data_IF_718538863681
#
_entry.id   IF_718538863681
#
_cell.length_a   1.000
_cell.length_b   1.000
_cell.length_c   1.000
_cell.angle_alpha   90.00
_cell.angle_beta   90.00
_cell.angle_gamma   90.00
#
_symmetry.space_group_name_H-M   'P 1'
#
loop_
_entity.id
_entity.type
_entity.pdbx_description
1 polymer ?
#
# COMPACT_ATOMS: atom_id res chain seq x y z
N UNK A 1 76.59 -37.16 20.57
CA UNK A 1 75.68 -36.50 21.03
C UNK A 1 75.68 -35.34 19.39
N UNK A 2 74.96 -35.27 19.15
CA UNK A 2 74.37 -34.19 18.16
C UNK A 2 73.45 -33.52 18.47
N UNK A 3 73.28 -32.49 18.34
CA UNK A 3 72.54 -31.27 18.54
C UNK A 3 71.66 -31.04 17.71
N UNK A 4 70.24 -31.15 17.87
CA UNK A 4 69.47 -30.94 16.47
C UNK A 4 68.92 -30.22 16.46
N UNK A 5 69.08 -29.01 15.11
CA UNK A 5 69.05 -27.96 14.49
C UNK A 5 67.17 -27.68 14.50
N UNK A 6 66.35 -27.37 15.27
CA UNK A 6 64.84 -27.17 14.94
C UNK A 6 65.13 -26.10 14.27
N UNK A 7 64.94 -26.22 13.19
CA UNK A 7 64.41 -24.57 12.23
C UNK A 7 63.20 -24.67 12.15
N UNK A 8 62.45 -23.53 13.00
CA UNK A 8 61.68 -23.02 13.14
C UNK A 8 61.52 -22.47 11.64
N UNK A 9 61.01 -22.71 10.85
CA UNK A 9 60.83 -22.33 9.50
C UNK A 9 59.07 -21.27 9.85
N UNK A 10 58.96 -20.31 9.99
CA UNK A 10 58.56 -19.17 10.54
C UNK A 10 58.03 -18.96 9.25
N UNK A 11 56.72 -19.60 8.49
CA UNK A 11 55.66 -18.50 7.49
C UNK A 11 55.76 -17.87 7.92
N UNK A 12 56.15 -16.29 7.20
CA UNK A 12 55.66 -15.30 7.18
C UNK A 12 54.39 -15.63 5.96
N UNK A 13 53.27 -15.42 6.78
CA UNK A 13 52.03 -15.29 5.51
C UNK A 13 52.36 -13.40 5.54
N UNK A 14 52.95 -13.18 4.34
CA UNK A 14 52.94 -11.95 3.57
C UNK A 14 51.54 -12.02 2.87
N UNK A 15 50.72 -11.08 3.84
CA UNK A 15 49.52 -10.64 3.13
C UNK A 15 49.42 -10.66 1.76
N UNK A 16 49.66 -11.47 0.94
CA UNK A 16 49.26 -11.20 -0.56
C UNK A 16 48.14 -10.76 -1.01
N UNK A 17 48.09 -9.20 -1.65
CA UNK A 17 46.86 -8.40 -1.81
C UNK A 17 46.09 -9.33 -2.95
N UNK A 18 45.05 -10.03 -2.99
CA UNK A 18 44.12 -10.42 -3.65
C UNK A 18 43.99 -9.40 -5.20
N UNK A 19 44.66 -10.12 -6.08
CA UNK A 19 44.68 -9.85 -7.66
C UNK A 19 43.65 -10.49 -8.45
N UNK A 20 42.56 -9.84 -8.97
CA UNK A 20 41.91 -10.49 -9.94
C UNK A 20 42.59 -11.09 -10.99
N UNK A 21 42.41 -12.50 -11.18
CA UNK A 21 43.14 -13.54 -12.38
C UNK A 21 42.82 -13.22 -13.97
N UNK A 22 41.81 -12.18 -14.10
CA UNK A 22 41.01 -12.15 -15.50
C UNK A 22 40.26 -12.69 -15.90
N UNK A 23 39.73 -13.88 -15.10
CA UNK A 23 38.30 -14.86 -14.99
C UNK A 23 37.90 -15.04 -13.96
N UNK A 24 36.68 -14.80 -14.00
CA UNK A 24 35.82 -15.51 -12.88
C UNK A 24 34.59 -16.74 -13.08
N UNK A 25 34.40 -17.04 -12.43
CA UNK A 25 33.77 -18.45 -11.93
C UNK A 25 32.80 -18.65 -11.17
N UNK A 26 31.14 -17.80 -11.54
CA UNK A 26 30.89 -17.78 -10.57
C UNK A 26 29.43 -19.53 -10.12
N UNK A 27 29.74 -19.21 -8.87
CA UNK A 27 28.54 -20.54 -7.82
C UNK A 27 27.42 -19.81 -7.35
N UNK A 28 26.55 -20.30 -7.11
CA UNK A 28 25.57 -20.42 -6.29
C UNK A 28 26.31 -20.21 -4.76
N UNK A 29 26.10 -19.12 -3.98
CA UNK A 29 26.52 -18.61 -2.89
C UNK A 29 27.92 -17.95 -2.57
N UNK A 30 28.57 -17.65 -3.82
CA UNK A 30 29.43 -16.80 -3.44
C UNK A 30 28.77 -15.12 -3.28
N UNK A 31 27.53 -15.05 -3.88
CA UNK A 31 27.11 -13.87 -3.21
C UNK A 31 26.48 -14.04 -1.61
N UNK A 32 26.57 -12.61 -0.77
CA UNK A 32 26.28 -12.56 0.77
C UNK A 32 24.87 -12.98 1.28
N UNK A 33 24.03 -12.06 0.37
CA UNK A 33 22.66 -12.51 0.46
C UNK A 33 22.12 -13.71 -0.52
N UNK A 34 22.39 -13.93 -1.73
CA UNK A 34 22.10 -15.13 -2.09
C UNK A 34 20.63 -14.88 -2.84
N UNK A 35 20.30 -13.42 -2.95
CA UNK A 35 18.95 -13.25 -3.36
C UNK A 35 18.45 -13.67 -4.63
N UNK A 36 19.62 -13.55 -5.60
CA UNK A 36 19.69 -14.32 -7.18
C UNK A 36 20.19 -15.31 -7.82
N UNK A 37 20.83 -15.84 -6.71
CA UNK A 37 21.51 -17.17 -6.77
C UNK A 37 20.54 -18.14 -7.77
N UNK A 38 19.46 -18.19 -7.52
CA UNK A 38 18.53 -18.86 -8.22
C UNK A 38 18.14 -18.39 -9.72
N UNK A 39 19.00 -17.67 -9.98
CA UNK A 39 18.11 -16.77 -11.32
C UNK A 39 19.18 -17.23 -12.81
N UNK A 40 19.17 -17.99 -13.54
CA UNK A 40 19.70 -18.67 -14.73
C UNK A 40 21.05 -17.05 -15.22
N UNK A 41 20.03 -16.38 -15.47
CA UNK A 41 20.24 -15.09 -16.53
C UNK A 41 21.14 -14.17 -15.50
N UNK A 42 21.59 -14.29 -14.12
CA UNK A 42 21.94 -13.66 -13.27
C UNK A 42 23.50 -14.13 -13.07
N UNK A 43 23.53 -15.79 -13.27
CA UNK A 43 24.88 -16.53 -12.99
C UNK A 43 25.51 -16.44 -14.21
N UNK A 44 25.08 -16.41 -15.28
CA UNK A 44 25.54 -16.50 -16.64
C UNK A 44 26.23 -14.96 -16.73
N UNK A 45 25.58 -13.95 -16.55
CA UNK A 45 25.60 -12.15 -16.57
C UNK A 45 26.67 -12.01 -15.23
N UNK A 46 26.96 -12.58 -14.23
CA UNK A 46 27.87 -12.49 -13.46
C UNK A 46 29.07 -12.42 -13.58
N UNK A 47 29.48 -13.47 -14.60
CA UNK A 47 30.87 -13.37 -15.17
C UNK A 47 31.50 -12.36 -15.83
N UNK A 48 30.33 -11.99 -16.58
CA UNK A 48 30.57 -11.15 -17.52
C UNK A 48 30.41 -9.83 -17.15
N UNK A 49 29.86 -9.52 -15.99
CA UNK A 49 30.21 -8.14 -15.24
C UNK A 49 31.56 -7.91 -15.10
N UNK A 50 32.11 -9.03 -13.90
CA UNK A 50 32.75 -9.10 -13.52
C UNK A 50 34.23 -8.77 -14.21
N UNK A 51 33.90 -9.17 -15.73
CA UNK A 51 34.82 -9.03 -17.03
C UNK A 51 34.90 -7.40 -16.96
N UNK A 52 33.89 -7.22 -17.77
CA UNK A 52 33.64 -5.91 -17.63
C UNK A 52 34.17 -4.82 -16.73
N UNK A 53 33.56 -5.13 -15.45
CA UNK A 53 34.43 -4.25 -14.53
C UNK A 53 35.53 -4.05 -14.45
N UNK A 54 37.20 -5.55 -14.71
CA UNK A 54 37.73 -5.30 -14.19
C UNK A 54 38.42 -5.18 -15.61
N UNK A 55 38.04 -5.23 -16.97
CA UNK A 55 38.28 -4.60 -17.70
C UNK A 55 38.71 -3.26 -18.08
N UNK A 56 37.42 -2.21 -17.30
CA UNK A 56 37.07 -1.13 -17.41
C UNK A 56 38.20 -0.37 -16.49
N UNK A 57 38.21 -0.98 -15.37
CA UNK A 57 39.20 -0.84 -14.09
C UNK A 57 40.91 -0.71 -14.45
N UNK A 58 40.91 -1.17 -15.39
CA UNK A 58 42.53 -0.98 -16.02
C UNK A 58 43.31 -2.41 -16.72
N UNK A 59 42.77 -3.43 -16.42
CA UNK A 59 43.16 -4.57 -17.03
C UNK A 59 43.25 -5.37 -18.41
N UNK A 60 44.06 -5.61 -18.70
CA UNK A 60 45.33 -6.06 -18.09
C UNK A 60 46.76 -5.03 -17.92
N UNK A 61 46.14 -3.95 -18.20
CA UNK A 61 47.54 -2.89 -18.16
C UNK A 61 47.77 -3.12 -16.42
N UNK A 62 46.92 -2.44 -15.89
CA UNK A 62 47.19 -2.51 -14.28
C UNK A 62 46.50 -3.88 -13.45
N UNK A 63 47.27 -3.94 -12.61
CA UNK A 63 46.31 -5.15 -11.60
C UNK A 63 45.22 -4.53 -10.70
N UNK A 64 44.54 -5.71 -11.10
CA UNK A 64 42.93 -4.90 -9.82
C UNK A 64 43.10 -5.82 -8.45
N UNK A 65 43.26 -4.90 -7.51
CA UNK A 65 43.55 -5.44 -6.90
C UNK A 65 41.91 -5.62 -5.98
N UNK A 66 41.59 -6.81 -6.46
CA UNK A 66 39.65 -7.00 -6.18
C UNK A 66 39.86 -9.03 -6.25
N UNK A 67 38.57 -8.76 -5.93
CA UNK A 67 38.68 -10.76 -5.67
C UNK A 67 37.01 -10.57 -6.49
N UNK A 68 36.83 -12.03 -7.30
CA UNK A 68 35.88 -12.30 -8.08
C UNK A 68 34.14 -11.92 -6.81
N UNK A 69 34.77 -12.11 -5.92
CA UNK A 69 33.22 -12.28 -4.90
C UNK A 69 33.16 -10.71 -4.66
N UNK A 70 34.01 -9.83 -4.79
CA UNK A 70 33.71 -8.72 -4.76
C UNK A 70 33.26 -7.67 -5.49
N UNK A 71 33.14 -8.29 -6.89
CA UNK A 71 32.68 -7.93 -8.17
C UNK A 71 30.66 -8.50 -8.02
N UNK A 72 30.84 -9.51 -7.18
CA UNK A 72 29.41 -10.75 -7.65
C UNK A 72 28.46 -9.76 -6.21
N UNK A 73 29.55 -9.50 -5.25
CA UNK A 73 29.08 -8.66 -4.12
C UNK A 73 28.21 -7.11 -4.88
N UNK A 74 29.25 -6.58 -5.39
CA UNK A 74 28.31 -5.65 -5.92
C UNK A 74 27.65 -5.53 -7.14
N UNK A 75 27.68 -6.48 -7.82
CA UNK A 75 26.02 -6.67 -8.97
C UNK A 75 25.18 -6.86 -8.09
N UNK A 76 24.90 -8.13 -6.76
CA UNK A 76 23.76 -8.40 -6.19
C UNK A 76 23.74 -6.97 -5.56
N UNK A 77 24.60 -6.24 -5.16
CA UNK A 77 23.59 -4.79 -4.53
C UNK A 77 23.30 -4.04 -5.91
N UNK A 78 23.65 -3.97 -7.03
CA UNK A 78 23.37 -2.89 -8.14
C UNK A 78 21.63 -3.69 -8.39
N UNK A 79 21.74 -4.75 -8.39
CA UNK A 79 20.55 -5.41 -8.64
C UNK A 79 19.78 -4.81 -7.72
N UNK A 80 19.51 -4.81 -6.09
CA UNK A 80 18.78 -4.90 -5.00
C UNK A 80 18.67 -3.19 -5.40
N UNK A 81 19.36 -2.46 -5.57
CA UNK A 81 19.50 -1.24 -5.70
C UNK A 81 18.17 -0.57 -6.84
N UNK A 82 18.45 -1.09 -7.95
CA UNK A 82 17.87 -1.13 -9.00
C UNK A 82 16.10 -1.36 -8.53
N UNK A 83 15.98 -2.67 -7.94
CA UNK A 83 14.74 -3.05 -7.48
C UNK A 83 14.25 -1.92 -6.23
N UNK A 84 14.98 -1.45 -5.74
CA UNK A 84 14.28 -1.07 -4.50
C UNK A 84 13.82 0.53 -5.46
N UNK A 85 14.64 1.06 -6.36
CA UNK A 85 14.32 2.40 -7.18
C UNK A 85 12.95 2.34 -7.82
N UNK A 86 12.68 0.89 -8.27
CA UNK A 86 11.80 0.83 -8.88
C UNK A 86 10.15 0.37 -8.56
N UNK A 87 10.64 -0.42 -7.18
CA UNK A 87 9.85 -0.58 -6.14
C UNK A 87 9.35 0.99 -5.56
N UNK A 88 9.86 1.26 -5.36
CA UNK A 88 9.70 3.25 -4.90
C UNK A 88 8.37 3.50 -5.87
N UNK A 89 8.72 3.76 -7.36
CA UNK A 89 8.51 4.19 -8.31
C UNK A 89 6.95 3.60 -8.47
N UNK A 90 6.77 2.47 -8.42
CA UNK A 90 5.26 1.60 -8.98
C UNK A 90 4.79 1.21 -7.66
N UNK A 91 5.17 2.05 -6.27
CA UNK A 91 4.26 2.55 -5.01
C UNK A 91 3.47 3.81 -4.98
N UNK A 92 4.65 4.59 -5.50
CA UNK A 92 4.90 6.09 -5.71
C UNK A 92 3.25 6.58 -6.84
N UNK A 93 3.21 5.55 -7.61
CA UNK A 93 2.38 5.93 -9.37
C UNK A 93 0.85 4.79 -8.83
N UNK A 94 1.21 4.10 -8.03
CA UNK A 94 0.05 3.32 -7.79
C UNK A 94 -0.63 2.42 -6.33
N UNK A 95 0.01 3.78 -5.21
CA UNK A 95 -0.35 3.12 -4.35
C UNK A 95 -2.13 3.18 -3.61
N UNK A 96 -2.51 4.76 -4.02
CA UNK A 96 -3.77 5.30 -4.45
C UNK A 96 -4.71 4.31 -4.57
N UNK A 97 -4.11 3.45 -5.83
CA UNK A 97 -4.93 2.31 -6.16
C UNK A 97 -4.89 0.77 -5.97
N UNK A 98 -3.76 0.81 -4.82
CA UNK A 98 -3.76 -0.35 -4.23
C UNK A 98 -4.41 -0.46 -2.95
N UNK A 99 -4.48 0.60 -2.14
CA UNK A 99 -5.46 0.85 -1.06
C UNK A 99 -6.28 -0.25 -0.58
N UNK A 100 -6.29 -1.13 0.40
CA UNK A 100 -7.38 -1.92 0.61
C UNK A 100 -7.12 -3.04 -0.28
N UNK A 101 -6.79 -3.21 -1.19
CA UNK A 101 -6.35 -4.42 -1.87
C UNK A 101 -6.01 -5.39 -1.20
N UNK A 102 -5.72 -6.91 -1.84
CA UNK A 102 -4.98 -8.02 -1.08
C UNK A 102 -3.68 -7.51 -1.18
N UNK A 103 -3.07 -8.08 0.15
CA UNK A 103 -1.67 -8.08 0.06
C UNK A 103 -0.96 -9.27 -0.24
N UNK A 104 -1.86 -10.58 -0.75
CA UNK A 104 -1.29 -11.52 -1.55
C UNK A 104 -1.90 -11.60 -2.92
N UNK A 105 -1.93 -10.31 -3.62
CA UNK A 105 -2.01 -10.41 -4.95
C UNK A 105 -0.39 -10.24 -5.40
N UNK A 106 -0.22 -10.74 -6.11
CA UNK A 106 0.82 -10.72 -7.35
C UNK A 106 0.73 -9.40 -8.19
N UNK A 107 1.53 -8.39 -8.02
CA UNK A 107 0.97 -7.11 -8.57
C UNK A 107 2.60 -6.76 -9.86
N UNK A 108 3.51 -7.55 -9.29
CA UNK A 108 5.14 -7.16 -10.13
C UNK A 108 4.62 -6.82 -11.61
N UNK A 109 3.80 -7.63 -12.10
CA UNK A 109 4.20 -7.64 -13.67
C UNK A 109 2.40 -6.94 -13.87
N UNK A 110 1.52 -6.69 -12.82
CA UNK A 110 0.17 -6.26 -13.08
C UNK A 110 0.33 -4.41 -13.50
N UNK A 111 -0.29 -4.12 -14.53
CA UNK A 111 -0.46 -2.67 -14.87
C UNK A 111 -1.71 -2.10 -14.05
N UNK A 112 -1.76 -1.46 -13.00
CA UNK A 112 -2.59 -1.00 -12.15
C UNK A 112 -3.44 0.06 -12.70
N UNK A 113 -4.56 0.61 -13.29
CA UNK A 113 -5.08 1.61 -13.71
C UNK A 113 -6.23 2.14 -12.94
N UNK A 114 -6.08 3.20 -11.95
CA UNK A 114 -7.04 3.90 -11.11
C UNK A 114 -8.50 4.17 -12.15
N UNK A 115 -8.84 3.71 -11.17
CA UNK A 115 -10.70 3.70 -11.20
C UNK A 115 -11.41 4.28 -10.17
N UNK A 116 -12.97 4.36 -10.33
CA UNK A 116 -13.74 5.02 -9.34
C UNK A 116 -13.68 4.09 -8.13
N UNK A 117 -12.81 3.12 -7.83
CA UNK A 117 -12.52 2.26 -6.75
C UNK A 117 -11.92 1.94 -6.05
N UNK A 118 -10.64 3.26 -6.40
CA UNK A 118 -9.73 3.74 -6.22
C UNK A 118 -9.96 4.99 -5.84
N UNK A 119 -10.92 5.63 -5.81
CA UNK A 119 -11.26 7.08 -5.25
C UNK A 119 -12.10 6.46 -4.18
N UNK A 120 -12.84 5.87 -4.13
CA UNK A 120 -14.06 4.96 -2.85
C UNK A 120 -13.21 5.06 -1.68
N UNK A 121 -11.77 4.07 -2.00
CA UNK A 121 -10.95 3.64 -1.10
C UNK A 121 -10.26 4.76 -0.56
N UNK A 122 -9.52 5.67 -0.94
CA UNK A 122 -9.05 7.25 -0.36
C UNK A 122 -9.91 7.20 0.18
N UNK A 123 -11.13 7.57 0.45
CA UNK A 123 -12.43 8.11 1.15
C UNK A 123 -12.54 6.48 2.28
N UNK A 124 -11.60 6.53 3.39
CA UNK A 124 -11.56 5.29 4.19
C UNK A 124 -12.81 5.02 4.71
N UNK A 125 -13.84 5.88 5.14
CA UNK A 125 -15.19 5.86 5.86
C UNK A 125 -16.32 4.80 5.05
N UNK A 126 -15.83 5.57 3.77
CA UNK A 126 -16.90 5.18 2.35
C UNK A 126 -16.63 4.20 2.00
N UNK A 127 -15.17 3.83 1.78
CA UNK A 127 -14.63 2.73 1.45
C UNK A 127 -14.98 0.98 2.13
N UNK A 128 -15.36 0.99 3.74
CA UNK A 128 -15.21 0.33 4.54
C UNK A 128 -16.60 0.04 4.64
N UNK A 129 -18.12 0.98 4.23
CA UNK A 129 -19.31 1.29 4.07
C UNK A 129 -19.93 0.69 2.83
N UNK A 130 -18.76 0.58 1.77
CA UNK A 130 -19.05 0.20 0.56
C UNK A 130 -18.89 -1.24 0.32
N UNK A 131 -17.92 -1.25 1.54
CA UNK A 131 -17.74 -2.86 0.89
C UNK A 131 -16.02 -3.36 0.12
N UNK A 132 -15.64 -2.09 -0.51
CA UNK A 132 -14.54 -1.97 -1.91
C UNK A 132 -13.44 -2.11 -0.92
N UNK A 133 -12.95 -1.62 0.25
CA UNK A 133 -12.09 -2.07 0.97
C UNK A 133 -12.02 -0.91 2.49
N UNK A 134 -11.11 0.02 2.59
CA UNK A 134 -11.40 0.72 4.09
C UNK A 134 -10.23 -0.11 4.92
N UNK A 135 -9.62 0.66 6.24
CA UNK A 135 -8.52 0.24 7.07
C UNK A 135 -9.05 0.28 8.24
N UNK A 136 -10.58 0.17 8.85
CA UNK A 136 -10.94 -0.16 9.73
C UNK A 136 -12.63 -0.43 9.52
N UNK A 137 -13.38 -1.27 10.50
CA UNK A 137 -14.45 -1.99 10.47
C UNK A 137 -15.61 -0.98 11.31
N UNK A 138 -16.44 -1.28 10.78
CA UNK A 138 -18.00 -1.15 11.13
C UNK A 138 -18.48 -1.94 12.06
N UNK A 139 -18.81 -1.64 13.02
CA UNK A 139 -19.78 -2.25 13.86
C UNK A 139 -21.16 -1.79 14.26
N UNK A 140 -22.18 -2.82 14.78
CA UNK A 140 -23.55 -2.30 15.11
C UNK A 140 -23.48 -2.38 16.86
N UNK A 141 -24.02 -1.28 17.46
CA UNK A 141 -24.75 -1.38 18.64
C UNK A 141 -25.79 -1.09 18.75
N UNK A 142 -26.35 -2.18 20.27
CA UNK A 142 -27.78 -1.41 20.56
C UNK A 142 -27.80 -0.79 22.12
N UNK A 143 -28.84 0.03 22.06
CA UNK A 143 -28.96 0.67 23.83
C UNK A 143 -30.80 0.47 23.65
N UNK A 144 -30.96 -0.01 24.94
CA UNK A 144 -32.76 -0.25 25.04
C UNK A 144 -32.74 1.02 25.48
N UNK A 145 -34.07 1.20 25.17
CA UNK A 145 -34.58 2.56 25.26
C UNK A 145 -35.61 2.59 26.84
N UNK A 146 -35.17 3.32 27.64
CA UNK A 146 -36.00 3.66 28.58
C UNK A 146 -36.54 5.20 28.88
N UNK A 147 -37.90 4.83 29.63
CA UNK A 147 -39.02 6.04 29.56
C UNK A 147 -38.42 7.22 29.78
N UNK A 148 -38.60 8.12 29.23
CA UNK A 148 -38.33 9.51 30.03
C UNK A 148 -36.52 9.56 30.03
N UNK A 149 -35.57 8.71 29.71
CA UNK A 149 -34.38 9.11 29.53
C UNK A 149 -33.89 9.17 27.87
N UNK A 150 -33.40 10.43 28.47
CA UNK A 150 -32.84 11.12 27.20
C UNK A 150 -31.63 10.79 26.75
N UNK A 151 -30.67 10.77 27.59
CA UNK A 151 -29.09 10.88 27.76
C UNK A 151 -28.72 9.51 28.08
N UNK A 152 -27.90 8.56 27.00
CA UNK A 152 -27.34 7.30 27.65
C UNK A 152 -25.71 7.66 27.23
N UNK A 153 -25.64 7.05 28.37
CA UNK A 153 -23.70 7.15 28.38
C UNK A 153 -22.63 5.85 27.55
N UNK A 154 -22.59 6.31 26.15
CA UNK A 154 -21.80 5.14 25.38
C UNK A 154 -20.28 4.35 26.21
N UNK A 155 -19.64 5.34 26.83
CA UNK A 155 -18.61 4.92 27.57
C UNK A 155 -18.92 3.89 28.77
N UNK A 156 -20.17 3.69 29.28
CA UNK A 156 -20.77 2.81 29.90
C UNK A 156 -21.02 1.77 29.54
N UNK A 157 -21.94 2.03 28.42
CA UNK A 157 -21.93 1.10 27.41
C UNK A 157 -20.99 0.31 26.68
N UNK A 158 -19.55 1.02 26.04
CA UNK A 158 -18.68 0.24 25.91
C UNK A 158 -18.10 -0.34 26.82
N UNK A 159 -17.59 0.17 27.66
CA UNK A 159 -17.19 -0.61 29.17
C UNK A 159 -18.30 -1.95 29.22
N UNK A 160 -19.16 -2.21 28.90
CA UNK A 160 -20.01 -3.24 29.79
C UNK A 160 -20.26 -4.18 28.48
N UNK A 161 -19.84 -3.51 26.94
CA UNK A 161 -19.50 -4.32 26.16
C UNK A 161 -17.73 -4.95 25.77
N UNK A 162 -17.04 -4.49 26.25
CA UNK A 162 -15.46 -4.51 26.61
C UNK A 162 -14.96 -4.18 25.60
N UNK A 163 -15.45 -3.12 25.22
CA UNK A 163 -14.59 -2.24 23.67
C UNK A 163 -13.66 -0.99 24.20
N UNK A 164 -12.50 -1.82 24.24
CA UNK A 164 -11.40 -0.03 24.53
C UNK A 164 -11.57 0.54 23.40
N UNK A 165 -11.02 1.86 23.59
CA UNK A 165 -10.77 2.69 22.78
C UNK A 165 -11.71 4.12 22.35
N UNK A 166 -11.93 5.13 21.68
CA UNK A 166 -12.93 5.84 21.56
C UNK A 166 -14.17 5.23 20.25
N UNK A 167 -15.60 5.83 20.79
CA UNK A 167 -16.58 5.20 20.07
C UNK A 167 -16.77 6.61 19.03
N UNK A 168 -16.76 6.22 17.43
CA UNK A 168 -17.15 7.19 16.80
C UNK A 168 -18.39 6.65 15.70
N UNK A 169 -19.76 7.65 16.11
CA UNK A 169 -21.01 7.02 16.25
C UNK A 169 -21.59 7.72 14.05
N UNK A 170 -22.05 6.66 13.27
CA UNK A 170 -22.25 7.37 12.22
C UNK A 170 -23.39 7.57 12.08
N UNK A 171 -24.37 6.67 12.38
CA UNK A 171 -25.85 6.47 12.07
C UNK A 171 -26.59 6.00 13.23
N UNK A 172 -27.92 6.08 13.92
CA UNK A 172 -28.64 5.79 14.59
C UNK A 172 -29.87 5.03 13.35
N UNK A 173 -30.68 4.21 13.93
CA UNK A 173 -31.77 3.73 12.77
C UNK A 173 -32.37 2.81 14.77
N UNK A 174 -33.72 2.92 14.33
CA UNK A 174 -34.57 2.41 15.28
C UNK A 174 -35.34 1.23 14.62
N UNK A 175 -35.79 -0.13 15.38
CA UNK A 175 -35.79 -1.30 15.25
C UNK A 175 -37.82 -0.73 14.56
N UNK A 176 -38.00 -0.53 13.58
CA UNK A 176 -38.73 -0.58 12.68
C UNK A 176 -40.26 -1.47 12.42
N UNK A 177 -41.10 -0.77 12.55
CA UNK A 177 -42.38 -2.13 12.40
C UNK A 177 -42.68 -2.63 10.76
N UNK A 178 -43.08 -3.88 10.57
CA UNK A 178 -43.12 -4.30 9.37
C UNK A 178 -43.85 -3.48 8.53
N UNK A 179 -43.74 -2.78 7.46
CA UNK A 179 -44.43 -2.01 6.87
C UNK A 179 -45.97 -2.34 6.20
N UNK A 180 -46.02 -3.80 6.22
CA UNK A 180 -47.76 -4.62 6.62
C UNK A 180 -48.44 -4.63 7.55
N UNK A 181 -47.25 -4.37 8.51
CA UNK A 181 -48.05 -4.35 9.84
C UNK A 181 -48.41 -2.28 10.00
N UNK A 182 -47.73 -1.50 9.66
CA UNK A 182 -48.27 -0.45 9.77
C UNK A 182 -49.33 0.11 8.60
N UNK A 183 -49.35 -0.35 7.47
CA UNK A 183 -50.47 -0.60 6.86
C UNK A 183 -51.73 -0.35 7.41
N UNK A 184 -51.96 -1.86 8.16
CA UNK A 184 -53.09 -2.52 8.56
C UNK A 184 -53.28 -2.10 10.06
N UNK A 185 -52.09 -1.44 10.45
CA UNK A 185 -52.38 -0.72 12.24
C UNK A 185 -52.48 0.86 12.03
N UNK A 186 -53.05 1.93 12.25
CA UNK A 186 -53.09 3.07 12.06
C UNK A 186 -52.49 3.37 13.44
N UNK A 187 -52.47 2.70 14.33
CA UNK A 187 -51.33 3.06 15.39
C UNK A 187 -49.95 2.97 15.90
N UNK A 188 -49.36 1.80 14.63
CA UNK A 188 -48.49 1.11 14.64
C UNK A 188 -47.47 2.23 14.18
N UNK A 189 -47.35 3.20 13.23
CA UNK A 189 -46.42 3.78 12.80
C UNK A 189 -46.77 5.34 14.07
N UNK A 190 -47.29 5.34 14.81
CA UNK A 190 -47.26 6.51 16.05
C UNK A 190 -46.87 5.75 17.31
N UNK A 191 -46.56 4.54 17.76
CA UNK A 191 -46.19 4.23 18.71
C UNK A 191 -45.01 2.76 18.45
N UNK A 192 -43.86 2.91 18.31
CA UNK A 192 -43.14 1.91 17.56
C UNK A 192 -42.83 1.17 18.72
N UNK A 193 -42.80 -0.09 19.29
CA UNK A 193 -42.74 -0.48 20.02
C UNK A 193 -44.38 -1.12 21.02
N UNK A 194 -45.28 -0.70 21.12
CA UNK A 194 -46.37 -0.37 21.13
C UNK A 194 -46.93 -1.87 21.22
N UNK A 195 -46.58 -2.58 19.96
CA UNK A 195 -46.94 -3.97 19.20
C UNK A 195 -46.38 -4.87 20.32
N UNK A 196 -45.44 -4.40 21.15
CA UNK A 196 -44.65 -5.79 22.27
C UNK A 196 -45.31 -5.48 23.23
N UNK A 197 -45.02 -3.96 23.65
CA UNK A 197 -45.42 -3.51 25.57
C UNK A 197 -46.90 -3.54 25.78
N UNK A 198 -47.92 -3.87 25.34
CA UNK A 198 -49.24 -3.70 25.56
C UNK A 198 -49.65 -4.80 25.26
N UNK A 199 -49.53 -6.25 26.04
CA UNK A 199 -50.52 -7.16 26.41
C UNK A 199 -52.05 -6.24 25.30
N UNK A 200 -51.93 -5.62 24.63
CA UNK A 200 -53.43 -4.34 24.47
C UNK A 200 -53.85 -5.35 23.38
N UNK A 201 -53.37 -6.69 22.67
CA UNK A 201 -54.51 -7.60 22.08
C UNK A 201 -55.82 -8.02 22.94
N UNK A 202 -55.77 -7.70 24.47
CA UNK A 202 -57.16 -6.95 24.88
C UNK A 202 -57.94 -5.63 24.78
N UNK A 203 -57.39 -4.34 24.16
CA UNK A 203 -58.41 -3.77 23.22
C UNK A 203 -58.58 -3.82 22.10
N UNK A 204 -58.14 -5.19 21.33
CA UNK A 204 -57.43 -4.89 20.02
C UNK A 204 -59.14 -6.13 19.62
N UNK A 205 -59.51 -5.58 19.03
CA UNK A 205 -60.56 -6.26 18.26
C UNK A 205 -60.07 -5.48 16.97
N UNK A 206 -58.57 -4.97 16.77
CA UNK A 206 -58.04 -4.39 15.81
C UNK A 206 -56.70 -4.89 15.75
N UNK A 207 -56.74 -5.83 16.02
CA UNK A 207 -55.76 -7.29 14.68
C UNK A 207 -56.12 -6.88 13.54
N UNK A 208 -54.94 -6.84 12.15
CA UNK A 208 -55.30 -6.72 11.00
C UNK A 208 -56.54 -6.75 10.84
N UNK A 209 -56.98 -5.43 10.98
CA UNK A 209 -58.82 -5.74 10.74
C UNK A 209 -59.37 -6.50 9.72
N UNK A 210 -60.15 -7.30 10.10
CA UNK A 210 -61.09 -8.60 8.62
C UNK A 210 -62.01 -7.66 8.70
N UNK A 211 -61.70 -6.00 8.05
CA UNK A 211 -62.21 -5.22 7.15
C UNK A 211 -61.39 -5.24 5.98
N UNK A 212 -61.84 -6.20 4.71
CA UNK A 212 -61.55 -6.12 3.58
C UNK A 212 -62.15 -4.89 2.91
N UNK A 213 -60.61 -4.62 2.69
CA UNK A 213 -61.01 -3.50 1.92
C UNK A 213 -60.62 -4.29 0.45
N UNK A 214 -61.75 -4.30 -0.51
CA UNK A 214 -61.76 -4.87 -1.68
C UNK A 214 -60.55 -3.94 -2.68
N UNK A 215 -59.41 -3.40 -2.19
CA UNK A 215 -58.43 -3.14 -3.11
C UNK A 215 -57.75 -4.43 -3.82
N UNK A 216 -56.74 -3.79 -4.73
CA UNK A 216 -56.41 -4.40 -5.76
C UNK A 216 -55.32 -4.63 -5.30
N UNK A 217 -54.62 -5.97 -5.07
CA UNK A 217 -53.75 -6.10 -4.35
C UNK A 217 -52.28 -5.51 -4.99
N UNK A 218 -52.59 -5.07 -5.93
CA UNK A 218 -51.16 -4.62 -6.23
C UNK A 218 -51.07 -3.05 -6.02
N UNK A 219 -52.78 -2.27 -5.37
CA UNK A 219 -52.65 -1.10 -5.09
C UNK A 219 -51.57 -1.30 -3.36
N UNK A 220 -52.41 -2.24 -2.76
CA UNK A 220 -51.56 -2.61 -1.52
C UNK A 220 -50.12 -3.12 -1.67
N UNK A 221 -49.73 -3.65 -2.52
CA UNK A 221 -48.24 -3.75 -2.96
C UNK A 221 -47.76 -2.02 -2.87
N UNK A 222 -48.05 -1.43 -3.78
CA UNK A 222 -47.25 -0.03 -4.19
C UNK A 222 -47.05 0.53 -2.31
N UNK A 223 -48.64 0.40 -1.64
CA UNK A 223 -48.64 0.90 -0.70
C UNK A 223 -47.14 0.54 0.35
N UNK A 224 -47.57 -1.15 0.80
CA UNK A 224 -46.30 -1.29 1.22
C UNK A 224 -44.85 -0.86 0.99
N UNK A 225 -44.57 -0.83 -0.61
CA UNK A 225 -43.10 -0.55 -1.45
C UNK A 225 -42.85 1.31 -0.65
N UNK A 226 -44.05 2.11 -1.01
CA UNK A 226 -44.23 3.45 -0.62
C UNK A 226 -43.34 3.29 0.88
N UNK A 227 -44.37 2.62 1.85
CA UNK A 227 -43.80 3.17 3.62
C UNK A 227 -42.33 2.54 3.69
N UNK A 228 -42.14 1.65 2.78
CA UNK A 228 -40.86 1.02 3.04
C UNK A 228 -39.60 1.65 2.45
N UNK A 229 -39.79 2.42 1.26
CA UNK A 229 -39.16 3.22 0.79
C UNK A 229 -38.75 4.09 1.78
N UNK A 230 -40.21 4.83 2.80
CA UNK A 230 -40.07 6.25 3.46
C UNK A 230 -39.24 5.57 4.58
N UNK A 231 -39.44 4.08 4.89
CA UNK A 231 -38.63 3.93 6.59
C UNK A 231 -37.35 3.81 6.22
N UNK A 232 -36.74 3.08 4.57
CA UNK A 232 -35.14 3.58 4.64
C UNK A 232 -34.87 4.72 4.68
N UNK A 233 -35.62 5.73 4.15
CA UNK A 233 -35.27 6.90 3.80
C UNK A 233 -35.54 7.32 5.37
N UNK A 234 -36.28 7.60 5.70
CA UNK A 234 -36.38 7.80 7.49
C UNK A 234 -35.06 7.16 8.43
N UNK A 235 -34.95 5.49 8.86
CA UNK A 235 -33.62 5.12 8.86
C UNK A 235 -34.21 5.26 10.60
N UNK A 236 -34.83 6.26 11.17
CA UNK A 236 -34.49 6.52 12.69
C UNK A 236 -36.05 7.83 13.02
N UNK A 237 -36.72 7.24 14.15
CA UNK A 237 -37.60 8.60 14.34
C UNK A 237 -37.29 9.87 15.40
N UNK A 238 -36.61 8.89 15.64
CA UNK A 238 -35.24 9.50 16.54
C UNK A 238 -34.07 10.73 15.69
N UNK A 239 -33.92 11.75 15.95
CA UNK A 239 -32.45 12.65 15.80
C UNK A 239 -31.65 12.46 16.94
N UNK A 240 -30.47 12.41 17.01
CA UNK A 240 -29.77 12.58 17.97
C UNK A 240 -28.50 13.77 18.17
N UNK A 241 -27.58 13.74 19.17
CA UNK A 241 -26.70 14.87 19.45
C UNK A 241 -25.74 14.01 20.34
N UNK A 242 -24.62 13.79 20.04
CA UNK A 242 -23.46 13.13 21.17
C UNK A 242 -22.59 14.50 21.82
N UNK A 243 -22.41 14.70 22.84
CA UNK A 243 -22.14 15.69 23.68
C UNK A 243 -21.43 14.72 24.79
N UNK A 244 -20.08 14.91 25.10
CA UNK A 244 -19.25 14.48 25.71
C UNK A 244 -19.09 12.99 26.17
N UNK A 245 -19.16 11.99 25.05
CA UNK A 245 -19.31 10.64 25.13
C UNK A 245 -20.88 9.94 25.56
N UNK A 246 -21.85 10.86 25.59
CA UNK A 246 -23.32 10.83 26.13
C UNK A 246 -24.26 11.22 24.40
N UNK A 247 -24.66 10.17 24.27
CA UNK A 247 -25.60 9.80 23.26
C UNK A 247 -27.08 10.67 23.64
N UNK A 248 -27.99 11.90 23.22
CA UNK A 248 -28.85 12.15 23.11
C UNK A 248 -29.51 12.34 22.45
N UNK A 249 -30.94 11.49 22.50
CA UNK A 249 -31.64 11.44 21.59
C UNK A 249 -33.13 12.48 21.86
N UNK A 250 -33.71 12.94 20.55
CA UNK A 250 -35.01 13.65 20.17
C UNK A 250 -35.61 12.92 19.14
N UNK A 251 -37.18 13.12 19.83
CA UNK A 251 -37.51 13.61 20.74
C UNK A 251 -37.16 12.23 22.26
N UNK A 252 -37.89 12.96 24.05
CA UNK A 252 -37.20 12.31 24.97
C UNK A 252 -38.18 10.78 24.44
N UNK A 253 -37.96 9.05 24.87
CA UNK A 253 -38.74 8.18 24.37
C UNK A 253 -40.02 8.54 25.37
N UNK A 254 -40.90 8.04 24.49
CA UNK A 254 -42.04 7.72 25.53
C UNK A 254 -41.96 6.78 26.66
N UNK A 255 -43.25 6.54 27.59
CA UNK A 255 -43.36 5.33 28.34
C UNK A 255 -43.23 4.24 27.61
N UNK A 256 -44.04 4.08 26.09
CA UNK A 256 -44.19 3.55 25.31
C UNK A 256 -43.54 2.67 24.36
N UNK A 257 -41.93 3.46 24.52
CA UNK A 257 -40.93 2.64 23.32
C UNK A 257 -39.84 2.46 24.60
N UNK A 258 -40.33 2.24 25.74
CA UNK A 258 -39.39 1.52 26.97
C UNK A 258 -39.24 0.01 26.74
N UNK A 259 -38.26 -0.36 26.71
CA UNK A 259 -37.53 -1.79 26.56
C UNK A 259 -37.37 -2.04 24.89
N UNK A 260 -37.52 -1.32 23.45
CA UNK A 260 -37.60 -0.84 22.48
C UNK A 260 -35.90 -1.06 22.60
N UNK A 261 -34.87 -0.91 21.02
CA UNK A 261 -33.66 -1.41 21.10
C UNK A 261 -33.62 -0.13 20.04
N UNK A 262 -32.90 0.57 20.36
CA UNK A 262 -32.42 2.30 19.60
C UNK A 262 -30.82 1.00 18.83
N UNK A 263 -31.06 1.42 17.61
CA UNK A 263 -29.41 0.84 17.10
C UNK A 263 -28.81 1.51 16.88
N UNK A 264 -27.32 1.66 16.76
CA UNK A 264 -26.64 2.90 15.99
C UNK A 264 -25.06 1.85 15.56
N UNK A 265 -24.93 2.49 14.53
CA UNK A 265 -23.41 2.28 13.51
C UNK A 265 -22.18 3.10 14.28
N UNK A 266 -21.25 2.58 14.90
CA UNK A 266 -19.93 3.02 15.47
C UNK A 266 -18.55 2.27 14.85
N UNK A 267 -17.48 2.95 14.59
CA UNK A 267 -16.25 2.31 14.51
C UNK A 267 -15.41 2.88 16.09
N UNK A 268 -14.49 2.00 16.03
CA UNK A 268 -13.66 2.39 17.27
C UNK A 268 -12.29 3.19 16.37
N UNK A 269 -12.04 4.56 17.40
CA UNK A 269 -11.27 5.11 17.21
C UNK A 269 -9.97 4.89 17.11
N UNK A 270 -9.33 4.32 17.83
CA UNK A 270 -7.99 3.37 18.05
C UNK A 270 -7.64 2.35 16.49
N UNK A 271 -8.96 1.69 16.54
CA UNK A 271 -8.84 0.97 15.21
C UNK A 271 -8.37 1.41 13.74
N UNK A 272 -9.07 2.96 13.85
CA UNK A 272 -8.52 3.48 12.29
C UNK A 272 -6.85 3.72 12.55
N UNK A 273 -6.27 4.01 13.37
CA UNK A 273 -4.82 4.35 13.34
C UNK A 273 -4.00 3.23 13.92
N UNK A 274 -4.41 2.10 14.24
CA UNK A 274 -3.75 0.88 14.95
C UNK A 274 -3.63 -0.03 13.77
N UNK A 275 -2.21 0.20 13.13
CA UNK A 275 -1.71 -0.97 12.24
C UNK A 275 -1.52 -2.41 12.58
N UNK A 276 -1.90 -2.92 14.18
CA UNK A 276 -1.89 -3.97 14.55
C UNK A 276 -3.10 -4.35 14.83
N UNK A 277 -4.16 -3.89 14.30
CA UNK A 277 -5.61 -4.40 14.31
C UNK A 277 -6.29 -4.29 13.31
N UNK A 278 -5.54 -3.67 12.01
CA UNK A 278 -6.25 -3.36 10.55
C UNK A 278 -5.93 -5.09 10.44
N UNK A 279 -6.44 -5.51 9.56
CA UNK A 279 -6.18 -6.78 8.63
C UNK A 279 -4.94 -6.82 7.85
N UNK A 280 -4.38 -7.60 8.13
CA UNK A 280 -2.75 -7.76 7.59
C UNK A 280 -2.85 -8.01 6.37
N UNK A 281 -3.59 -8.22 5.64
CA UNK A 281 -4.26 -9.33 4.21
C UNK A 281 -4.69 -8.10 3.52
N UNK A 282 -4.66 -6.50 3.87
CA UNK A 282 -5.09 -5.62 3.26
C UNK A 282 -3.64 -4.50 3.04
N UNK A 283 -3.42 -3.73 1.79
CA UNK A 283 -2.41 -2.87 1.90
C UNK A 283 -3.08 -1.59 2.72
N UNK A 284 -2.62 -1.01 3.61
CA UNK A 284 -2.98 -0.13 4.56
C UNK A 284 -1.81 0.66 4.74
N UNK A 285 -0.73 0.75 4.59
CA UNK A 285 0.52 1.36 4.51
C UNK A 285 1.61 1.20 3.19
N UNK A 286 2.34 1.90 3.01
CA UNK A 286 3.84 1.97 2.16
C UNK A 286 4.19 -0.01 2.62
N UNK A 287 4.77 0.17 3.39
CA UNK A 287 5.57 -1.21 3.52
C UNK A 287 4.54 -2.41 3.28
N UNK A 288 3.51 -2.85 3.29
CA UNK A 288 2.77 -3.77 2.64
C UNK A 288 2.27 -3.85 1.62
N UNK A 289 2.74 -3.25 0.92
CA UNK A 289 2.35 -3.17 -0.31
C UNK A 289 3.00 -4.16 -1.41
N UNK A 290 1.66 -5.53 -2.17
CA UNK A 290 2.47 -6.26 -2.22
C UNK A 290 3.49 -6.52 -3.82
N UNK A 291 4.79 -5.32 -4.08
CA UNK A 291 5.49 -5.32 -4.52
C UNK A 291 7.17 -5.91 -4.52
N UNK A 292 7.64 -6.72 -4.92
CA UNK A 292 8.72 -7.22 -4.61
C UNK A 292 9.54 -6.93 -5.49
N UNK A 293 10.52 -6.71 -5.02
CA UNK A 293 11.90 -6.93 -6.31
C UNK A 293 11.62 -7.94 -7.41
N UNK A 294 12.33 -7.04 -8.55
CA UNK A 294 11.99 -8.27 -9.77
C UNK A 294 13.00 -9.09 -9.98
N UNK A 295 13.03 -10.20 -10.10
CA UNK A 295 14.11 -11.51 -10.56
C UNK A 295 14.75 -10.72 -12.16
N UNK A 296 16.48 -10.80 -11.73
CA UNK A 296 16.83 -10.35 -12.74
C UNK A 296 16.28 -10.96 -14.02
N UNK A 297 16.14 -11.92 -14.23
CA UNK A 297 15.59 -12.65 -15.69
C UNK A 297 14.52 -11.22 -16.17
N UNK A 298 13.55 -11.05 -15.35
CA UNK A 298 12.75 -10.20 -15.87
C UNK A 298 13.21 -8.41 -16.33
N UNK A 299 14.09 -8.50 -16.05
CA UNK A 299 14.74 -7.18 -16.15
C UNK A 299 15.23 -6.95 -17.79
N UNK A 300 15.15 -6.13 -18.00
CA UNK A 300 15.29 -5.60 -19.51
C UNK A 300 16.35 -5.12 -20.18
N UNK A 301 16.86 -5.21 -21.00
CA UNK A 301 18.43 -5.05 -21.54
C UNK A 301 18.71 -3.72 -21.59
N UNK A 302 17.66 -2.63 -20.96
CA UNK A 302 17.85 -1.44 -20.84
C UNK A 302 18.63 -1.12 -19.34
N UNK A 303 17.67 -1.95 -18.44
CA UNK A 303 18.07 -1.77 -16.94
C UNK A 303 19.05 -2.82 -16.79
N UNK A 304 19.63 -3.64 -17.41
CA UNK A 304 20.65 -4.63 -17.18
C UNK A 304 21.62 -3.94 -17.53
N UNK A 305 21.63 -2.72 -18.75
CA UNK A 305 22.95 -1.78 -18.53
C UNK A 305 23.24 -1.09 -17.66
N UNK A 306 22.11 -0.49 -16.93
CA UNK A 306 22.54 0.53 -16.02
C UNK A 306 22.83 -0.21 -15.16
N UNK A 307 22.25 -1.37 -14.40
CA UNK A 307 22.83 -2.40 -13.40
C UNK A 307 24.52 -2.31 -13.68
N UNK A 308 25.13 -2.79 -15.05
CA UNK A 308 26.15 -2.96 -15.18
C UNK A 308 27.38 -1.38 -15.03
N UNK A 309 26.42 -0.10 -15.44
CA UNK A 309 27.03 0.73 -14.94
C UNK A 309 27.57 1.45 -13.74
N UNK A 310 26.12 0.59 -12.86
CA UNK A 310 26.32 1.08 -11.24
C UNK A 310 27.34 0.01 -10.51
N UNK A 311 27.47 -1.64 -11.14
CA UNK A 311 28.10 -2.10 -10.28
C UNK A 311 29.78 -1.70 -10.99
N UNK A 312 29.58 -1.51 -11.94
CA UNK A 312 31.20 -0.30 -12.14
C UNK A 312 31.68 0.44 -10.94
N UNK A 313 30.31 1.56 -10.67
CA UNK A 313 30.88 2.64 -10.20
C UNK A 313 31.11 1.95 -8.67
N UNK A 314 30.13 0.75 -8.30
CA UNK A 314 30.69 0.39 -6.76
C UNK A 314 31.99 -0.30 -7.14
N UNK A 315 33.07 -0.64 -7.81
CA UNK A 315 33.33 -1.44 -8.11
C UNK A 315 34.70 -0.73 -7.62
N UNK A 316 34.70 0.67 -8.67
CA UNK A 316 35.64 1.84 -8.32
C UNK A 316 35.58 2.06 -6.78
N UNK A 317 34.79 1.95 -5.96
CA UNK A 317 34.20 2.77 -4.36
C UNK A 317 35.34 1.79 -3.76
N UNK A 318 34.93 0.62 -4.22
CA UNK A 318 35.64 -0.67 -3.45
C UNK A 318 37.18 -0.44 -3.35
N UNK A 319 37.77 -0.46 -4.58
CA UNK A 319 38.84 -0.14 -5.00
C UNK A 319 39.63 1.03 -4.32
N UNK A 320 39.20 2.22 -4.61
CA UNK A 320 39.37 3.32 -3.57
C UNK A 320 39.71 2.79 -2.17
N UNK A 321 39.14 2.18 -1.65
CA UNK A 321 38.89 1.67 0.11
C UNK A 321 39.98 1.07 0.40
N UNK A 322 40.48 -0.23 -0.92
CA UNK A 322 41.41 -0.97 -0.65
C UNK A 322 42.59 -0.46 -1.00
N UNK A 323 43.05 0.65 -1.72
CA UNK A 323 43.86 1.31 -2.37
C UNK A 323 44.53 2.65 -1.34
N UNK A 324 43.16 3.12 -0.35
CA UNK A 324 43.54 4.04 0.21
C UNK A 324 44.11 3.23 1.93
N UNK A 325 43.74 1.96 2.09
CA UNK A 325 44.71 1.47 3.36
C UNK A 325 46.27 1.61 3.46
N UNK A 326 46.74 2.06 2.17
CA UNK A 326 48.26 2.74 1.87
C UNK A 326 48.16 3.91 1.46
N UNK A 327 47.99 5.03 2.14
CA UNK A 327 48.04 6.27 2.11
C UNK A 327 49.43 7.06 0.91
N UNK A 328 50.38 5.98 1.11
CA UNK A 328 51.68 6.42 0.43
C UNK A 328 52.89 5.44 0.40
N UNK A 329 53.39 4.88 -1.16
CA UNK A 329 54.08 3.86 -0.86
C UNK A 329 55.66 4.88 -1.11
N UNK A 330 56.14 4.25 -0.29
CA UNK A 330 57.49 4.76 0.17
C UNK A 330 58.46 3.95 -1.09
N UNK A 331 59.15 4.87 -2.13
CA UNK A 331 59.84 4.13 -2.97
C UNK A 331 60.68 5.14 -3.06
N UNK A 332 62.17 4.35 -2.74
CA UNK A 332 63.55 4.78 -2.75
C UNK A 332 63.94 6.56 -3.34
N UNK A 333 64.16 7.39 -2.58
CA UNK A 333 64.18 8.49 -3.51
C UNK A 333 62.90 9.63 -3.91
N UNK A 334 61.71 8.73 -3.22
CA UNK A 334 60.38 9.85 -3.81
C UNK A 334 58.98 9.04 -2.75
N UNK A 335 58.08 9.63 -2.61
CA UNK A 335 56.75 9.15 -2.27
C UNK A 335 55.51 9.14 -3.33
N UNK A 336 55.25 8.12 -3.62
CA UNK A 336 54.19 7.63 -4.68
C UNK A 336 52.77 7.59 -3.43
N UNK A 337 51.81 8.58 -3.78
CA UNK A 337 50.35 8.75 -3.46
C UNK A 337 49.51 7.82 -4.32
N UNK A 338 48.56 7.08 -3.67
CA UNK A 338 47.81 6.39 -4.84
C UNK A 338 46.31 7.06 -5.42
N UNK A 339 45.96 7.00 -5.83
CA UNK A 339 44.67 7.61 -6.45
C UNK A 339 43.02 7.24 -6.19
N UNK A 340 43.31 7.44 -4.15
CA UNK A 340 42.12 7.01 -3.93
C UNK A 340 41.15 8.15 -3.80
N UNK A 341 41.28 9.51 -3.24
CA UNK A 341 40.62 10.64 -3.58
C UNK A 341 39.86 10.28 -4.45
N UNK A 342 40.25 10.22 -5.97
CA UNK A 342 39.64 10.47 -7.22
C UNK A 342 38.91 9.48 -7.56
N UNK A 343 39.29 8.39 -7.43
CA UNK A 343 38.52 7.00 -7.45
C UNK A 343 37.04 7.26 -6.55
N UNK A 344 37.51 7.58 -5.27
CA UNK A 344 35.80 7.47 -4.30
C UNK A 344 35.04 8.57 -5.17
N UNK A 345 35.78 9.61 -5.52
CA UNK A 345 34.98 11.08 -5.94
C UNK A 345 34.28 10.44 -7.26
N UNK A 346 35.06 10.00 -8.24
CA UNK A 346 34.86 9.30 -9.38
C UNK A 346 33.27 8.47 -9.12
N UNK A 347 33.67 7.75 -8.27
CA UNK A 347 32.45 6.67 -8.20
C UNK A 347 31.19 7.36 -7.24
N UNK A 348 31.57 8.29 -6.41
CA UNK A 348 30.33 8.76 -5.68
C UNK A 348 29.57 9.88 -6.67
N UNK A 349 30.29 10.14 -7.38
CA UNK A 349 29.37 11.52 -8.73
C UNK A 349 28.99 10.37 -9.52
N UNK A 350 29.67 9.05 -9.77
CA UNK A 350 28.87 8.59 -10.91
C UNK A 350 27.38 7.76 -10.52
N UNK A 351 27.68 7.28 -9.30
CA UNK A 351 26.45 6.77 -8.49
C UNK A 351 24.99 7.81 -8.31
N UNK A 352 25.57 8.67 -7.89
CA UNK A 352 24.66 9.78 -8.11
C UNK A 352 24.08 10.27 -9.31
N UNK A 353 24.46 10.46 -10.16
CA UNK A 353 24.25 10.70 -11.80
C UNK A 353 23.66 9.70 -12.32
N UNK A 354 23.69 8.06 -12.20
CA UNK A 354 22.84 7.15 -12.40
C UNK A 354 21.60 6.82 -12.10
N UNK A 355 21.34 7.13 -10.51
CA UNK A 355 20.37 6.87 -9.95
C UNK A 355 19.63 8.51 -10.09
N UNK A 356 20.18 9.74 -10.47
CA UNK A 356 19.31 10.61 -11.00
C UNK A 356 18.36 10.47 -12.48
N UNK A 357 19.52 9.78 -12.90
CA UNK A 357 18.90 9.29 -14.38
C UNK A 357 17.88 8.20 -14.67
N UNK A 358 17.96 7.17 -13.46
CA UNK A 358 17.00 6.51 -13.22
C UNK A 358 15.56 6.87 -12.83
N UNK A 359 15.70 8.02 -11.75
CA UNK A 359 14.46 8.55 -11.56
C UNK A 359 13.76 9.37 -12.09
N UNK A 360 14.76 9.99 -13.29
CA UNK A 360 14.44 10.71 -14.40
C UNK A 360 13.74 9.81 -15.54
N UNK A 361 14.23 9.02 -15.96
CA UNK A 361 13.32 7.70 -16.68
C UNK A 361 12.32 7.32 -15.74
N UNK A 362 12.10 7.33 -14.86
CA UNK A 362 10.62 6.65 -14.56
C UNK A 362 10.22 7.51 -14.19
N UNK A 363 10.38 8.98 -13.98
CA UNK A 363 9.64 9.96 -13.86
C UNK A 363 8.67 10.40 -15.08
N UNK A 364 9.55 10.53 -16.29
CA UNK A 364 9.05 10.46 -17.65
C UNK A 364 8.48 9.28 -17.93
N UNK A 365 8.23 8.56 -17.60
CA UNK A 365 7.73 7.09 -18.11
C UNK A 365 6.30 7.29 -16.87
N UNK A 366 6.03 8.05 -15.78
CA UNK A 366 4.91 8.06 -14.82
C UNK A 366 3.44 8.11 -15.93
N UNK A 367 2.48 7.76 -15.16
CA UNK A 367 1.01 7.87 -15.47
C UNK A 367 0.83 9.57 -15.69
N UNK A 368 1.13 10.48 -14.86
CA UNK A 368 0.92 11.76 -14.69
C UNK A 368 1.61 12.54 -16.16
N UNK A 369 3.07 11.86 -16.10
CA UNK A 369 3.90 12.60 -17.54
C UNK A 369 3.18 11.75 -18.68
N UNK A 370 2.72 11.01 -18.68
CA UNK A 370 2.03 10.15 -19.96
C UNK A 370 0.39 11.16 -20.39
N UNK A 371 -0.57 10.95 -19.04
CA UNK A 371 -1.35 11.91 -19.44
C UNK A 371 -1.17 13.58 -19.33
N UNK A 372 -0.12 14.03 -19.05
CA UNK A 372 0.30 15.49 -19.41
C UNK A 372 0.68 15.67 -21.18
N UNK A 373 1.79 14.24 -21.55
CA UNK A 373 2.10 14.56 -22.64
C UNK A 373 0.66 14.13 -23.79
N UNK A 374 -0.26 13.45 -23.63
CA UNK A 374 -1.39 13.07 -24.24
C UNK A 374 -2.51 14.44 -24.15
N UNK A 375 -2.87 15.35 -23.39
CA UNK A 375 -3.30 16.37 -22.90
C UNK A 375 -2.77 17.12 -24.42
N UNK A 376 -0.96 17.31 -24.50
CA UNK A 376 -0.74 18.78 -24.62
C UNK A 376 -0.43 18.19 -26.29
N UNK A 377 -0.20 16.75 -26.60
CA UNK A 377 -0.97 16.15 -27.75
C UNK A 377 -2.06 16.70 -28.67
N UNK A 378 -3.06 16.56 -27.74
CA UNK A 378 -4.43 16.91 -28.16
C UNK A 378 -4.73 17.97 -27.73
N UNK A 379 -4.09 19.27 -27.39
CA UNK A 379 -4.23 20.32 -27.46
C UNK A 379 -3.23 21.10 -28.53
N UNK A 380 -2.12 20.32 -29.36
CA UNK A 380 -1.73 20.52 -30.30
C UNK A 380 -2.65 20.82 -31.80
N UNK A 381 -2.67 19.01 -31.66
CA UNK A 381 -3.91 18.94 -32.44
C UNK A 381 -4.89 19.31 -33.22
N UNK A 382 -5.37 19.75 -32.05
CA UNK A 382 -6.88 20.88 -32.21
C UNK A 382 -6.13 22.76 -32.68
N UNK A 383 -5.21 22.64 -32.55
CA UNK A 383 -4.53 23.91 -33.07
C UNK A 383 -3.93 23.38 -34.47
N UNK A 384 -3.86 22.06 -35.02
CA UNK A 384 -3.18 22.27 -36.15
C UNK A 384 -4.42 22.33 -36.78
N UNK A 385 -5.65 21.70 -36.84
CA UNK A 385 -7.00 21.16 -37.14
C UNK A 385 -7.18 23.08 -36.92
N UNK A 386 -6.89 23.92 -36.31
CA UNK A 386 -7.82 25.69 -36.18
C UNK A 386 -7.03 26.38 -37.41
N UNK A 387 -5.83 25.35 -37.98
CA UNK A 387 -4.84 26.43 -39.14
C UNK A 387 -5.15 25.92 -40.23
N UNK A 388 -5.82 24.69 -40.58
CA UNK A 388 -6.18 24.19 -41.76
C UNK A 388 -7.08 24.97 -42.30
N UNK A 389 -7.17 25.37 -43.27
CA UNK A 389 -8.34 26.02 -44.06
C UNK A 389 -9.38 24.79 -44.38
N UNK A 390 -11.00 24.83 -43.58
CA UNK A 390 -11.53 23.74 -43.98
C UNK A 390 -11.87 24.33 -45.40
N UNK A 391 -12.19 23.18 -45.72
CA UNK A 391 -12.55 23.13 -47.39
C UNK A 391 -14.22 23.56 -47.70
N UNK A 392 -14.16 24.60 -47.58
CA UNK A 392 -16.18 24.68 -47.85
C UNK A 392 -16.54 24.26 -49.47
N UNK A 393 -17.01 23.32 -49.68
CA UNK A 393 -17.42 22.99 -49.96
C UNK A 393 -19.09 23.43 -50.39
N UNK A 394 -19.05 24.40 -51.62
CA UNK A 394 -20.32 25.30 -51.47
C UNK A 394 -20.88 23.92 -52.79
N UNK A 395 -22.01 23.65 -52.75
CA UNK A 395 -23.04 22.74 -53.50
C UNK A 395 -23.98 23.66 -54.26
#
# INVERSE_FOLDING_TARGET
MEPFFLIFITKTFMANIPIWPGSSSFAPGDTPFGFYDSDTDFQTDADKVAKFCGLRLGYPIENVELQDINFYTAFEQAVTVYGNELYAFNVRDNYLSLEGSTTSSNLNTSLITPNLEGVIRMSQQYAAEAGTGGNYNWYSGSVTLTGSVQDYDLGAWATDNNISGGLEIKKIWYEDVPAVSELYSPWAGILPGAASAVGLVGIAGYGPSTNFLLMPLSYDLQNIQAIEMSNQVRLSNYTFQLINNKLRIFPIPGTGDEGTNLWFQYSIIDEKYDASITPTSKVNNVSNVPYGNPTYEQINSVGRSWIFEYTLALAKEMLGYVRGKYGTIPIPGAEVTLNQSDLIAAATSEKEALITRLRDYFDSTSRQALLERRAAESAARVNEINQVPMTIFIG
#
